data_IF_714834785773
#
_entry.id   IF_714834785773
#
_cell.length_a   1.000
_cell.length_b   1.000
_cell.length_c   1.000
_cell.angle_alpha   90.00
_cell.angle_beta   90.00
_cell.angle_gamma   90.00
#
_symmetry.space_group_name_H-M   'P 1'
#
loop_
_entity.id
_entity.type
_entity.pdbx_description
1 polymer ?
#
# COMPACT_ATOMS: atom_id res chain seq x y z
N UNK A 1 6.52 1.88 7.24
CA UNK A 1 6.29 2.20 7.97
C UNK A 1 7.99 2.68 8.81
N UNK A 2 7.69 4.18 8.98
CA UNK A 2 9.24 4.66 9.58
C UNK A 2 9.30 3.49 11.00
N UNK A 3 10.40 3.34 11.33
CA UNK A 3 11.04 2.82 12.03
C UNK A 3 12.41 3.35 12.96
N UNK A 4 12.62 3.38 14.17
CA UNK A 4 13.83 4.18 14.91
C UNK A 4 14.63 2.54 14.96
N UNK A 5 15.85 2.81 14.65
CA UNK A 5 16.61 1.65 14.94
C UNK A 5 18.14 2.16 16.02
N UNK A 6 18.05 1.44 16.77
CA UNK A 6 19.56 1.44 17.59
C UNK A 6 20.60 0.65 17.04
N UNK A 7 21.84 0.77 16.58
CA UNK A 7 23.08 0.68 16.59
C UNK A 7 23.82 0.70 17.32
N UNK A 8 24.96 -0.23 17.48
CA UNK A 8 26.29 0.31 17.81
C UNK A 8 27.20 0.81 16.99
N UNK A 9 27.73 2.01 17.50
CA UNK A 9 29.14 2.32 16.86
C UNK A 9 30.08 1.50 16.99
N UNK A 10 31.14 0.94 16.48
CA UNK A 10 32.34 0.06 16.56
C UNK A 10 33.63 0.77 16.81
N UNK A 11 33.46 2.03 17.15
CA UNK A 11 34.97 2.45 17.87
C UNK A 11 34.65 3.88 18.85
N UNK A 12 33.55 3.79 19.60
CA UNK A 12 33.47 4.64 20.58
C UNK A 12 32.32 4.05 21.47
N UNK A 13 31.97 3.09 21.90
CA UNK A 13 30.98 2.62 23.00
C UNK A 13 29.62 3.23 22.57
N UNK A 14 29.16 4.39 21.53
CA UNK A 14 28.09 5.28 21.44
C UNK A 14 27.13 4.24 20.94
N UNK A 15 25.28 4.56 21.12
CA UNK A 15 24.68 4.39 20.33
C UNK A 15 24.20 5.13 19.64
N UNK A 16 23.97 4.87 18.31
CA UNK A 16 23.25 5.67 17.30
C UNK A 16 21.53 5.32 17.02
N UNK A 17 20.91 5.94 16.65
CA UNK A 17 19.66 5.92 16.51
C UNK A 17 19.15 6.43 14.42
N UNK A 18 19.18 5.36 14.02
CA UNK A 18 19.14 5.60 12.66
C UNK A 18 17.49 4.83 12.66
N UNK A 19 16.89 6.36 11.67
CA UNK A 19 15.89 6.04 11.14
C UNK A 19 15.98 5.09 9.80
N UNK A 20 14.91 3.96 10.02
CA UNK A 20 14.79 2.79 8.88
C UNK A 20 13.15 2.21 8.93
N UNK A 21 13.02 1.20 7.75
CA UNK A 21 11.45 1.44 7.39
C UNK A 21 11.16 0.11 7.25
N UNK A 22 10.28 -0.42 7.93
CA UNK A 22 9.49 -1.52 7.92
C UNK A 22 8.71 -1.32 6.33
N UNK A 23 8.58 -2.28 5.28
CA UNK A 23 7.75 -2.56 4.18
C UNK A 23 6.71 -3.52 4.66
N UNK A 24 5.71 -2.97 3.91
CA UNK A 24 4.61 -4.14 3.95
C UNK A 24 3.80 -4.28 2.52
N UNK A 25 3.68 -5.54 2.23
CA UNK A 25 2.93 -6.16 1.18
C UNK A 25 1.20 -6.95 1.82
N UNK A 26 0.09 -6.69 0.77
CA UNK A 26 -0.66 -7.22 1.54
C UNK A 26 -1.66 -7.50 0.23
N UNK A 27 -2.12 -9.09 0.46
CA UNK A 27 -2.84 -9.99 -0.66
C UNK A 27 -4.01 -10.01 -0.41
N UNK A 28 -5.19 -9.47 -0.73
CA UNK A 28 -6.44 -9.60 -0.03
C UNK A 28 -7.68 -11.16 -0.82
N UNK A 29 -6.77 -11.48 -1.52
CA UNK A 29 -6.85 -13.22 -2.22
C UNK A 29 -6.34 -13.97 -1.11
N UNK A 30 -5.42 -13.83 -1.25
CA UNK A 30 -4.47 -14.89 -0.26
C UNK A 30 -4.52 -14.79 1.22
N UNK A 31 -5.57 -13.34 1.46
CA UNK A 31 -5.44 -12.95 2.96
C UNK A 31 -4.19 -12.92 4.10
N UNK A 32 -2.86 -12.70 3.45
CA UNK A 32 -1.60 -12.80 3.49
C UNK A 32 -0.89 -11.19 3.65
N UNK A 33 -0.58 -10.90 4.66
CA UNK A 33 0.63 -9.83 5.43
C UNK A 33 1.74 -10.05 5.27
N UNK A 34 2.58 -9.17 4.98
CA UNK A 34 4.18 -9.72 4.58
C UNK A 34 4.86 -8.67 4.82
N UNK A 35 5.43 -7.98 6.18
CA UNK A 35 6.04 -7.25 6.82
C UNK A 35 7.42 -7.33 6.57
N UNK A 36 8.28 -6.58 6.02
CA UNK A 36 9.95 -6.75 6.08
C UNK A 36 10.54 -5.66 6.15
N UNK A 37 11.56 -6.03 6.88
CA UNK A 37 12.56 -4.75 7.22
C UNK A 37 14.13 -5.60 6.93
N UNK A 38 14.63 -4.12 6.50
CA UNK A 38 15.72 -4.60 6.04
C UNK A 38 16.89 -3.58 6.02
N UNK A 39 17.88 -3.32 6.80
CA UNK A 39 18.95 -2.63 6.85
C UNK A 39 19.50 -1.65 5.69
N UNK A 40 19.43 -0.30 6.37
CA UNK A 40 19.54 0.74 4.97
C UNK A 40 18.39 1.02 4.18
N UNK A 41 17.26 0.93 4.57
CA UNK A 41 16.91 0.11 3.35
C UNK A 41 15.41 1.43 2.88
N UNK A 42 15.86 2.32 2.25
CA UNK A 42 14.93 3.33 1.03
C UNK A 42 15.64 2.95 0.00
N UNK A 43 16.34 1.70 -0.16
CA UNK A 43 17.15 1.29 -1.67
C UNK A 43 16.11 0.62 -2.17
N UNK A 44 16.02 0.36 -3.83
CA UNK A 44 14.78 -0.40 -4.69
C UNK A 44 15.19 -1.94 -4.14
N UNK A 45 16.52 -2.01 -4.33
CA UNK A 45 16.65 -3.20 -4.57
C UNK A 45 16.58 -4.29 -3.54
N UNK A 46 15.91 -3.42 -2.26
CA UNK A 46 15.01 -4.31 -0.59
C UNK A 46 13.32 -4.58 -1.63
N UNK A 47 12.44 -3.87 -1.92
CA UNK A 47 11.72 -3.97 -2.62
C UNK A 47 11.51 -5.10 -3.78
N UNK A 48 12.17 -5.11 -5.01
CA UNK A 48 12.36 -6.10 -5.45
C UNK A 48 12.48 -7.03 -5.14
N UNK A 49 13.54 -8.03 -4.19
CA UNK A 49 13.90 -9.08 -4.25
C UNK A 49 12.68 -9.26 -2.84
N UNK A 50 12.48 -8.59 -1.77
CA UNK A 50 11.49 -8.91 -1.46
C UNK A 50 10.17 -9.48 -1.35
N UNK A 51 9.35 -8.56 -2.07
CA UNK A 51 8.02 -8.92 -2.67
C UNK A 51 7.73 -8.98 -4.38
N UNK A 52 8.52 -8.77 -4.90
CA UNK A 52 8.41 -9.23 -6.19
C UNK A 52 9.14 -10.06 -6.69
N UNK A 53 10.48 -10.63 -6.02
CA UNK A 53 11.50 -11.90 -7.09
C UNK A 53 10.21 -13.20 -7.04
N UNK A 54 10.31 -13.83 -7.60
CA UNK A 54 9.60 -14.77 -7.81
C UNK A 54 8.43 -15.18 -7.43
N UNK A 55 7.40 -13.58 -6.67
CA UNK A 55 5.90 -14.15 -6.94
C UNK A 55 5.18 -14.15 -8.20
N UNK A 56 3.79 -14.36 -7.95
CA UNK A 56 2.67 -14.85 -8.49
C UNK A 56 2.02 -13.18 -9.04
N UNK A 57 2.70 -12.47 -8.06
CA UNK A 57 1.90 -10.82 -8.29
C UNK A 57 2.00 -10.40 -9.91
N UNK A 58 0.82 -10.05 -10.58
CA UNK A 58 0.60 -9.08 -11.21
C UNK A 58 -0.10 -8.29 -11.05
N UNK A 59 -0.04 -7.28 -10.65
CA UNK A 59 -1.17 -5.98 -10.03
C UNK A 59 -0.81 -6.19 -8.86
N UNK A 60 -0.24 -4.51 -8.54
CA UNK A 60 0.22 -4.11 -7.21
C UNK A 60 -0.63 -2.21 -6.87
N UNK A 61 -0.80 -2.12 -6.17
CA UNK A 61 -1.65 -1.05 -5.83
C UNK A 61 -0.32 -0.16 -4.84
N UNK A 62 -0.19 1.23 -5.31
CA UNK A 62 0.59 2.10 -4.49
C UNK A 62 0.49 3.33 -4.55
N UNK A 63 0.94 4.04 -3.63
CA UNK A 63 1.10 5.40 -3.23
C UNK A 63 2.19 5.99 -4.63
N UNK A 64 1.94 7.18 -5.47
CA UNK A 64 3.34 7.79 -5.78
C UNK A 64 4.41 7.91 -5.15
N UNK A 65 4.98 6.74 -4.92
CA UNK A 65 6.55 7.09 -3.95
C UNK A 65 7.34 7.22 -5.10
N UNK A 66 8.23 8.29 -5.24
CA UNK A 66 9.54 8.30 -6.28
C UNK A 66 10.07 7.05 -6.51
N UNK A 67 10.24 6.34 -5.14
CA UNK A 67 10.39 4.70 -5.34
C UNK A 67 10.28 4.14 -6.47
N UNK A 68 8.97 3.90 -6.94
CA UNK A 68 8.39 3.31 -7.76
C UNK A 68 8.18 3.55 -8.69
N UNK A 69 8.56 5.35 -9.29
CA UNK A 69 9.00 5.95 -10.42
C UNK A 69 10.28 5.40 -11.17
N UNK A 70 11.25 4.67 -10.17
CA UNK A 70 12.75 4.29 -10.57
C UNK A 70 12.51 3.25 -11.42
N UNK A 71 11.45 1.94 -10.56
CA UNK A 71 11.52 0.70 -10.44
C UNK A 71 10.26 -0.04 -11.71
N UNK A 72 9.94 1.48 -12.05
CA UNK A 72 8.55 1.14 -12.97
C UNK A 72 8.93 0.16 -14.47
N UNK A 73 9.97 0.65 -15.00
CA UNK A 73 10.62 -0.37 -16.29
C UNK A 73 11.16 -1.77 -15.84
N UNK A 74 11.87 -2.06 -14.38
CA UNK A 74 11.75 -3.10 -14.05
C UNK A 74 10.69 -4.27 -13.73
N UNK A 75 9.69 -3.62 -13.55
CA UNK A 75 8.73 -4.20 -12.99
C UNK A 75 7.40 -4.61 -14.00
N UNK A 76 7.93 -3.50 -15.51
CA UNK A 76 6.81 -3.74 -16.28
C UNK A 76 7.71 -5.03 -17.29
N UNK A 77 8.91 -5.48 -16.90
CA UNK A 77 9.87 -5.87 -17.92
C UNK A 77 9.28 -7.60 -16.67
N UNK A 78 9.12 -7.48 -15.71
CA UNK A 78 8.62 -8.38 -15.09
C UNK A 78 7.13 -8.98 -15.57
N UNK A 79 6.43 -7.97 -16.34
CA UNK A 79 5.44 -8.19 -16.14
C UNK A 79 4.40 -7.81 -15.02
N UNK A 80 4.67 -6.79 -14.31
CA UNK A 80 4.11 -6.01 -13.35
C UNK A 80 3.38 -5.17 -13.55
N UNK A 81 2.13 -4.83 -13.37
CA UNK A 81 1.43 -3.53 -13.51
C UNK A 81 0.78 -2.79 -12.13
N UNK A 82 1.23 -1.31 -12.35
CA UNK A 82 1.33 -0.59 -11.14
C UNK A 82 -0.18 -0.13 -11.29
N UNK A 83 -0.91 0.68 -10.03
CA UNK A 83 -1.88 1.35 -9.74
C UNK A 83 -1.65 2.02 -8.48
N UNK A 84 -2.24 3.53 -9.13
CA UNK A 84 -2.13 4.04 -8.83
C UNK A 84 -3.02 4.24 -7.33
N UNK A 85 -3.07 5.00 -6.08
CA UNK A 85 -3.76 5.06 -5.08
C UNK A 85 -4.97 6.80 -5.28
N UNK A 86 -5.89 6.10 -5.41
CA UNK A 86 -7.29 7.60 -5.87
C UNK A 86 -7.56 8.28 -4.11
N UNK A 87 -7.51 7.46 -3.01
CA UNK A 87 -7.37 8.16 -1.94
C UNK A 87 -6.29 9.01 -1.86
N UNK A 88 -4.96 8.86 -2.44
CA UNK A 88 -3.83 9.74 -2.37
C UNK A 88 -3.95 10.86 -3.10
N UNK A 89 -4.90 10.69 -4.47
CA UNK A 89 -4.80 11.73 -5.58
C UNK A 89 -6.15 12.53 -4.67
N UNK A 90 -7.00 12.10 -4.03
CA UNK A 90 -8.10 12.76 -3.55
C UNK A 90 -7.83 13.48 -1.90
N UNK A 91 -6.74 13.40 -1.37
CA UNK A 91 -6.23 13.89 -0.51
C UNK A 91 -5.51 15.26 -1.17
N UNK A 92 -5.03 15.27 -1.70
CA UNK A 92 -4.30 16.32 -2.66
C UNK A 92 -4.95 17.44 -3.24
N UNK A 93 -6.20 16.61 -3.41
CA UNK A 93 -7.11 18.25 -3.49
C UNK A 93 -7.90 18.56 -2.90
N UNK A 94 -8.21 18.00 -1.67
CA UNK A 94 -8.99 17.99 -0.64
C UNK A 94 -7.73 18.97 0.25
N UNK A 95 -6.63 19.20 0.36
CA UNK A 95 -5.50 19.85 0.58
C UNK A 95 -5.52 21.29 -0.20
N UNK A 96 -5.60 20.94 -1.71
CA UNK A 96 -5.67 22.23 -2.37
C UNK A 96 -7.02 22.90 -2.25
N UNK A 97 -8.15 22.52 -1.86
CA UNK A 97 -9.23 23.53 -1.52
C UNK A 97 -9.10 24.16 -0.63
N UNK A 98 -8.55 24.09 0.46
CA UNK A 98 -8.35 25.54 1.27
C UNK A 98 -7.95 26.62 0.65
N UNK A 99 -7.37 26.76 -0.77
CA UNK A 99 -6.58 27.64 -1.44
C UNK A 99 -7.39 28.18 -2.70
N UNK A 100 -7.99 27.08 -3.33
CA UNK A 100 -9.15 27.33 -3.90
C UNK A 100 -10.31 26.33 -4.38
N UNK A 101 -11.76 26.63 -3.57
CA UNK A 101 -12.99 26.41 -3.94
C UNK A 101 -13.39 25.30 -5.05
N UNK A 102 -12.86 25.96 -6.07
CA UNK A 102 -13.12 25.40 -7.62
C UNK A 102 -12.79 24.11 -8.09
N UNK A 103 -11.99 23.20 -7.27
CA UNK A 103 -11.64 21.89 -7.12
C UNK A 103 -12.60 21.16 -6.53
N UNK A 104 -13.93 21.67 -6.04
CA UNK A 104 -14.68 20.95 -5.01
C UNK A 104 -15.46 19.94 -6.03
N UNK A 105 -15.23 20.18 -7.41
CA UNK A 105 -15.92 19.81 -8.68
C UNK A 105 -15.35 17.86 -8.53
N UNK A 106 -14.10 18.43 -8.65
CA UNK A 106 -12.89 16.96 -8.67
C UNK A 106 -13.00 16.12 -7.55
N UNK A 107 -13.31 17.00 -5.86
CA UNK A 107 -13.33 16.28 -4.82
C UNK A 107 -14.40 15.22 -4.73
N UNK A 108 -15.81 15.99 -5.51
CA UNK A 108 -16.73 15.31 -5.66
C UNK A 108 -17.16 14.05 -6.83
N UNK A 109 -16.59 14.12 -7.35
CA UNK A 109 -15.97 12.97 -8.91
C UNK A 109 -15.42 11.94 -8.13
N UNK A 110 -14.62 12.13 -7.28
CA UNK A 110 -13.81 11.25 -7.37
C UNK A 110 -14.53 10.47 -5.57
N UNK A 111 -15.28 11.51 -4.86
CA UNK A 111 -16.42 10.93 -4.02
C UNK A 111 -17.32 9.90 -4.27
N UNK A 112 -17.46 10.42 -6.13
CA UNK A 112 -18.98 9.35 -6.43
C UNK A 112 -18.11 8.05 -6.87
N UNK A 113 -16.63 7.93 -7.30
CA UNK A 113 -16.05 6.97 -7.66
C UNK A 113 -15.64 6.01 -6.58
N UNK A 114 -15.29 6.14 -5.41
CA UNK A 114 -15.87 5.59 -4.19
C UNK A 114 -16.96 5.44 -3.77
N UNK A 115 -18.41 5.65 -3.82
CA UNK A 115 -19.33 5.38 -3.47
C UNK A 115 -19.83 4.24 -4.12
N UNK A 116 -19.58 4.33 -5.71
CA UNK A 116 -19.68 3.02 -6.39
C UNK A 116 -19.06 1.68 -5.91
N UNK A 117 -17.48 1.97 -5.61
CA UNK A 117 -16.87 1.39 -5.11
C UNK A 117 -17.64 0.44 -3.98
N UNK A 118 -18.02 1.25 -2.86
CA UNK A 118 -18.61 1.04 -1.59
C UNK A 118 -20.02 0.23 -2.10
N UNK A 119 -20.48 0.35 -2.95
CA UNK A 119 -22.15 0.06 -3.67
C UNK A 119 -22.02 -1.49 -4.19
N UNK A 120 -20.77 -1.45 -4.67
CA UNK A 120 -19.97 -3.57 -5.33
C UNK A 120 -19.53 -4.31 -4.27
N UNK A 121 -18.76 -3.36 -2.88
CA UNK A 121 -18.87 -4.01 -2.24
C UNK A 121 -19.90 -4.70 -0.85
N UNK A 122 -20.73 -3.92 -1.27
CA UNK A 122 -22.35 -3.83 -0.45
C UNK A 122 -23.11 -5.36 -1.36
N UNK A 123 -23.00 -5.08 -2.21
CA UNK A 123 -23.58 -6.16 -3.03
C UNK A 123 -22.36 -7.35 -3.36
N UNK A 124 -21.58 -7.74 -2.65
CA UNK A 124 -20.82 -8.45 -2.50
C UNK A 124 -20.54 -9.44 -4.01
N UNK A 125 -19.97 -8.07 -4.79
CA UNK A 125 -19.79 -8.43 -6.40
C UNK A 125 -18.63 -9.59 -6.52
N UNK A 126 -18.37 -10.27 -7.54
CA UNK A 126 -17.09 -11.32 -7.72
C UNK A 126 -16.62 -10.39 -8.61
N UNK A 127 -15.31 -10.62 -8.95
CA UNK A 127 -14.33 -9.53 -9.86
C UNK A 127 -15.09 -9.53 -11.39
N UNK A 128 -15.02 -10.55 -12.10
CA UNK A 128 -15.93 -9.98 -13.05
C UNK A 128 -17.61 -9.10 -12.87
N UNK A 129 -18.12 -9.50 -11.46
CA UNK A 129 -19.53 -8.47 -11.61
C UNK A 129 -18.84 -7.15 -11.28
N UNK A 130 -17.73 -7.19 -10.58
CA UNK A 130 -17.10 -5.57 -10.35
C UNK A 130 -16.49 -4.83 -11.49
N UNK A 131 -15.99 -5.61 -12.22
CA UNK A 131 -15.15 -4.99 -13.63
C UNK A 131 -16.20 -4.54 -14.22
N UNK A 132 -17.28 -5.39 -14.70
CA UNK A 132 -18.50 -4.81 -15.28
C UNK A 132 -19.11 -3.57 -14.67
N UNK A 133 -19.29 -3.51 -13.55
CA UNK A 133 -20.16 -2.32 -12.77
C UNK A 133 -18.89 -1.19 -12.93
N UNK A 134 -17.58 -1.39 -12.57
CA UNK A 134 -16.98 0.10 -13.09
C UNK A 134 -16.55 0.51 -14.17
N UNK A 135 -16.77 -0.52 -15.31
CA UNK A 135 -17.27 -0.24 -16.77
C UNK A 135 -18.48 0.65 -16.89
N UNK A 136 -19.21 -0.03 -16.78
CA UNK A 136 -20.53 0.87 -16.75
C UNK A 136 -20.74 2.02 -15.62
N UNK A 137 -20.05 2.18 -14.44
CA UNK A 137 -20.82 3.54 -13.87
C UNK A 137 -19.57 4.20 -13.78
N UNK A 138 -18.26 3.78 -13.39
CA UNK A 138 -16.71 4.59 -12.91
C UNK A 138 -15.87 4.85 -14.35
N UNK A 139 -16.16 4.17 -15.47
CA UNK A 139 -15.14 4.79 -16.57
C UNK A 139 -16.00 5.82 -17.15
N UNK A 140 -16.74 6.40 -17.37
CA UNK A 140 -17.20 7.64 -17.93
C UNK A 140 -17.02 8.83 -16.86
N UNK A 141 -17.13 8.39 -15.80
CA UNK A 141 -16.98 9.53 -14.85
C UNK A 141 -14.99 9.78 -14.63
N UNK A 142 -14.01 8.55 -14.57
CA UNK A 142 -12.99 8.86 -14.49
C UNK A 142 -12.48 9.38 -16.54
N UNK A 143 -13.18 9.31 -17.17
CA UNK A 143 -12.88 10.02 -18.57
C UNK A 143 -13.05 11.22 -18.28
N UNK A 144 -14.69 11.80 -17.80
CA UNK A 144 -14.89 13.29 -17.78
C UNK A 144 -13.87 14.07 -16.82
N UNK A 145 -13.67 13.01 -15.85
CA UNK A 145 -12.48 14.00 -14.58
C UNK A 145 -11.01 14.01 -15.50
N UNK A 146 -10.41 13.33 -16.31
CA UNK A 146 -9.38 13.76 -16.89
C UNK A 146 -9.14 14.71 -17.97
N UNK A 147 -10.65 14.41 -18.36
CA UNK A 147 -10.48 16.12 -19.80
C UNK A 147 -10.59 16.88 -18.61
N UNK A 148 -11.33 16.95 -17.46
CA UNK A 148 -11.17 18.59 -16.66
C UNK A 148 -10.14 18.42 -16.36
N UNK A 149 -9.31 17.63 -15.99
CA UNK A 149 -7.78 17.95 -14.90
C UNK A 149 -6.93 18.43 -16.15
N UNK A 150 -6.57 17.80 -17.45
CA UNK A 150 -6.57 18.44 -18.85
C UNK A 150 -6.51 19.72 -18.71
N UNK A 151 -7.63 20.40 -18.75
CA UNK A 151 -8.44 21.42 -18.84
C UNK A 151 -7.24 22.57 -17.36
N UNK A 152 -7.74 22.13 -16.44
CA UNK A 152 -7.09 23.08 -15.32
C UNK A 152 -5.51 23.16 -15.47
N UNK A 153 -4.82 22.07 -16.09
CA UNK A 153 -3.69 21.92 -16.39
C UNK A 153 -3.48 22.83 -17.42
N UNK A 154 -3.89 23.47 -18.35
CA UNK A 154 -3.63 24.63 -19.37
C UNK A 154 -3.89 25.88 -18.80
N UNK A 155 -4.67 25.87 -17.98
CA UNK A 155 -4.88 27.43 -17.23
C UNK A 155 -4.81 27.80 -15.87
N UNK A 156 -3.33 28.68 -16.38
CA UNK A 156 -2.89 29.65 -15.38
C UNK A 156 -3.19 30.24 -14.25
N UNK A 157 -4.90 29.99 -14.32
CA UNK A 157 -5.39 30.63 -13.00
C UNK A 157 -5.71 30.04 -11.84
N UNK A 158 -5.08 28.90 -11.76
CA UNK A 158 -5.36 27.83 -11.06
C UNK A 158 -3.88 27.70 -10.29
N UNK A 159 -3.80 28.18 -8.70
CA UNK A 159 -2.63 28.42 -8.07
C UNK A 159 -1.64 26.78 -7.54
N UNK A 160 -0.40 26.90 -7.34
CA UNK A 160 0.86 26.27 -7.36
C UNK A 160 0.66 24.94 -6.69
N UNK A 161 -0.09 24.97 -5.69
CA UNK A 161 -1.23 23.15 -5.34
C UNK A 161 -2.17 22.77 -5.77
N UNK A 162 -3.20 23.59 -6.42
CA UNK A 162 -3.89 22.87 -7.47
C UNK A 162 -3.14 22.04 -8.53
N UNK A 163 -2.11 22.70 -9.25
CA UNK A 163 -1.45 22.49 -10.04
C UNK A 163 -1.20 21.00 -9.87
N UNK A 164 -0.08 21.21 -8.57
CA UNK A 164 0.58 19.57 -7.80
C UNK A 164 -0.30 18.68 -8.22
N UNK A 165 -1.36 18.96 -7.56
CA UNK A 165 -2.42 18.10 -7.68
C UNK A 165 -2.82 17.60 -9.19
N UNK A 166 -3.08 18.31 -9.74
CA UNK A 166 -3.51 17.75 -10.99
C UNK A 166 -2.21 17.27 -11.61
N UNK A 167 -0.52 17.46 -11.80
CA UNK A 167 0.13 16.92 -12.31
C UNK A 167 0.49 15.70 -11.70
N UNK A 168 0.25 15.54 -10.13
CA UNK A 168 -0.38 13.91 -9.33
C UNK A 168 -0.85 13.03 -10.52
N UNK A 169 -2.27 13.55 -10.87
CA UNK A 169 -2.34 12.48 -11.54
C UNK A 169 -2.43 12.29 -13.01
N UNK A 170 -2.61 13.45 -13.58
CA UNK A 170 -2.11 13.31 -15.17
C UNK A 170 -0.70 12.23 -15.12
N UNK A 171 0.25 13.16 -14.60
CA UNK A 171 1.28 12.13 -14.98
C UNK A 171 1.44 10.92 -14.64
N UNK A 172 0.48 10.07 -14.01
CA UNK A 172 0.49 8.87 -14.30
C UNK A 172 -1.31 8.06 -14.74
N UNK A 173 -1.53 8.85 -15.66
CA UNK A 173 -3.13 8.72 -15.79
C UNK A 173 -3.31 7.19 -15.74
N UNK A 174 -2.37 6.53 -16.50
CA UNK A 174 -2.50 4.78 -16.56
C UNK A 174 -2.56 4.31 -15.91
N UNK A 175 -1.77 4.50 -14.83
CA UNK A 175 -1.94 3.86 -13.13
C UNK A 175 -3.15 4.11 -12.85
N UNK A 176 -3.79 5.46 -12.69
CA UNK A 176 -5.28 5.33 -12.43
C UNK A 176 -6.69 4.98 -13.27
N UNK A 177 -6.43 4.43 -14.27
CA UNK A 177 -7.23 3.46 -14.78
C UNK A 177 -6.85 2.34 -14.64
N UNK A 178 -6.18 1.59 -13.99
CA UNK A 178 -5.89 0.04 -14.29
C UNK A 178 -7.10 -0.36 -13.77
N UNK A 179 -7.36 -0.06 -12.39
CA UNK A 179 -8.38 -0.73 -11.61
C UNK A 179 -10.08 -0.81 -12.23
N UNK A 180 -10.04 -0.33 -13.12
CA UNK A 180 -11.17 -0.55 -14.58
C UNK A 180 -11.17 -1.58 -15.22
N UNK A 181 -9.39 -2.34 -15.43
CA UNK A 181 -9.50 -3.03 -16.41
C UNK A 181 -10.26 -4.95 -15.53
N UNK A 182 -9.42 -4.59 -14.46
CA UNK A 182 -9.89 -5.89 -13.70
C UNK A 182 -10.47 -5.31 -12.02
N UNK A 183 -11.08 -6.52 -11.85
CA UNK A 183 -11.95 -6.67 -10.61
C UNK A 183 -11.51 -6.70 -9.24
N UNK A 184 -9.99 -7.26 -9.54
CA UNK A 184 -9.60 -7.71 -8.14
C UNK A 184 -8.57 -6.74 -7.92
N UNK A 185 -9.00 -5.55 -8.53
CA UNK A 185 -7.31 -4.45 -8.44
C UNK A 185 -8.32 -3.77 -7.59
N UNK A 186 -7.96 -3.24 -6.14
CA UNK A 186 -8.23 -1.97 -5.37
C UNK A 186 -7.80 -0.84 -5.66
N UNK A 187 -8.51 0.37 -5.48
CA UNK A 187 -8.52 2.11 -5.96
C UNK A 187 -7.77 2.28 -5.04
N UNK A 188 -7.68 2.09 -3.86
CA UNK A 188 -6.68 2.17 -2.68
C UNK A 188 -5.64 1.62 -1.95
N UNK A 189 -4.37 1.69 -1.43
CA UNK A 189 -3.94 0.66 -0.52
C UNK A 189 -4.14 1.25 0.78
N UNK A 190 -5.28 1.75 1.36
CA UNK A 190 -6.19 2.04 2.79
C UNK A 190 -5.78 0.57 3.63
N UNK A 191 -5.64 -0.38 3.13
CA UNK A 191 -6.43 -1.97 4.18
C UNK A 191 -4.65 -1.94 4.46
N UNK A 192 -2.86 -2.08 3.49
CA UNK A 192 -2.04 -2.03 3.95
C UNK A 192 -1.90 -0.63 5.06
N UNK A 193 -2.15 0.47 4.67
CA UNK A 193 -2.01 1.74 5.94
C UNK A 193 -2.65 0.91 7.04
N UNK A 194 -4.27 0.61 7.23
CA UNK A 194 -4.52 0.30 8.67
C UNK A 194 -3.32 -0.69 9.28
N UNK A 195 -2.96 -1.74 8.44
CA UNK A 195 -2.21 -2.63 9.08
C UNK A 195 -0.97 -1.73 9.90
N UNK A 196 -0.38 -0.74 9.55
CA UNK A 196 0.84 0.02 9.86
C UNK A 196 0.24 0.92 11.55
N UNK A 197 -0.81 0.89 11.62
CA UNK A 197 -1.71 1.16 12.75
C UNK A 197 -1.14 0.78 14.21
N UNK A 198 -0.91 -0.44 14.24
CA UNK A 198 -0.59 -1.04 15.09
C UNK A 198 0.73 -1.12 15.79
N UNK A 199 1.95 -1.40 14.54
CA UNK A 199 3.20 -1.26 14.31
C UNK A 199 3.37 0.69 14.46
N UNK A 200 2.97 1.43 14.36
CA UNK A 200 2.68 2.70 14.61
C UNK A 200 2.29 3.50 16.36
N UNK A 201 1.40 2.61 16.21
CA UNK A 201 1.36 2.59 18.09
C UNK A 201 2.27 2.15 19.26
N UNK A 202 2.54 0.64 18.43
CA UNK A 202 3.92 0.25 19.38
C UNK A 202 5.08 1.21 19.57
N UNK A 203 5.32 1.52 18.26
CA UNK A 203 6.49 2.60 17.98
C UNK A 203 6.54 3.97 19.15
N UNK A 204 4.56 4.36 19.54
CA UNK A 204 4.79 4.81 20.31
C UNK A 204 5.18 4.78 21.76
N UNK A 205 5.23 3.33 22.35
CA UNK A 205 5.35 2.77 23.49
C UNK A 205 6.42 2.56 23.64
N UNK A 206 7.52 1.83 22.60
CA UNK A 206 9.06 1.32 22.90
C UNK A 206 9.79 1.94 21.86
N UNK A 207 9.15 3.18 21.30
CA UNK A 207 9.58 4.76 20.67
C UNK A 207 11.42 4.09 19.41
N UNK A 208 12.20 2.92 19.94
CA UNK A 208 13.04 2.16 19.04
C UNK A 208 12.98 0.92 19.61
N UNK A 209 13.49 0.33 18.42
CA UNK A 209 14.07 -0.84 18.72
C UNK A 209 15.16 -1.35 18.87
N UNK A 210 15.62 -2.34 19.96
CA UNK A 210 17.25 -2.59 20.30
C UNK A 210 18.22 -2.81 19.71
N UNK A 211 18.20 -3.50 18.06
CA UNK A 211 18.81 -3.95 17.32
C UNK A 211 18.06 -3.82 15.99
N UNK A 212 18.93 -4.27 14.64
CA UNK A 212 18.61 -4.36 13.88
C UNK A 212 17.45 -5.82 13.56
N UNK A 213 17.78 -6.94 14.26
CA UNK A 213 17.22 -7.93 14.55
C UNK A 213 16.38 -8.15 14.99
N UNK A 214 16.29 -7.41 16.02
CA UNK A 214 14.70 -6.67 17.22
C UNK A 214 13.86 -6.02 16.00
N UNK A 215 14.24 -5.46 14.95
CA UNK A 215 13.13 -4.53 13.94
C UNK A 215 12.46 -5.81 13.15
N UNK A 216 13.63 -6.59 12.76
CA UNK A 216 13.09 -7.84 11.87
C UNK A 216 11.91 -8.95 12.09
N UNK A 217 12.47 -9.07 13.46
CA UNK A 217 11.51 -9.70 14.47
C UNK A 217 10.02 -9.29 14.83
N UNK A 218 10.00 -7.86 14.81
CA UNK A 218 9.12 -7.08 14.64
C UNK A 218 7.82 -7.24 13.79
N UNK A 219 8.84 -7.07 12.10
CA UNK A 219 8.38 -6.68 11.10
C UNK A 219 7.67 -8.81 11.15
N UNK A 220 8.79 -9.66 11.19
CA UNK A 220 8.39 -11.07 10.77
C UNK A 220 6.57 -11.21 11.79
N UNK A 221 6.64 -10.56 12.96
CA UNK A 221 5.55 -11.21 14.03
C UNK A 221 4.60 -10.26 13.28
N UNK A 222 4.67 -8.73 13.11
CA UNK A 222 3.51 -8.16 12.93
C UNK A 222 2.99 -9.02 11.37
N UNK A 223 3.75 -9.44 10.96
CA UNK A 223 3.26 -10.26 9.61
C UNK A 223 2.24 -11.33 10.11
N UNK A 224 2.85 -12.25 10.68
CA UNK A 224 2.04 -13.21 11.55
C UNK A 224 0.75 -12.88 11.89
N UNK A 225 0.87 -11.77 12.47
CA UNK A 225 -0.22 -10.54 13.60
C UNK A 225 -1.42 -10.41 12.60
N UNK A 226 -0.93 -9.73 11.39
CA UNK A 226 -2.17 -9.23 10.53
C UNK A 226 -2.12 -10.18 9.47
N UNK A 227 -2.55 -11.24 9.17
CA UNK A 227 -2.49 -12.55 8.80
C UNK A 227 -3.73 -13.09 9.55
N UNK A 228 -3.01 -13.78 10.70
CA UNK A 228 -3.91 -14.34 11.49
C UNK A 228 -5.29 -13.63 11.45
N UNK A 229 -5.41 -12.09 11.84
CA UNK A 229 -6.24 -11.18 11.73
C UNK A 229 -7.36 -10.85 10.33
N UNK A 230 -6.22 -11.16 9.57
CA UNK A 230 -7.54 -11.45 8.15
C UNK A 230 -7.56 -12.59 7.63
N UNK A 231 -7.79 -13.62 8.59
CA UNK A 231 -7.84 -15.00 8.39
C UNK A 231 -9.27 -15.46 10.23
N UNK A 232 -9.34 -14.20 10.32
CA UNK A 232 -10.21 -14.38 11.87
C UNK A 232 -9.58 -15.63 12.67
N UNK A 233 -8.46 -15.70 12.72
CA UNK A 233 -7.36 -16.81 13.68
C UNK A 233 -7.42 -15.98 15.10
N UNK A 234 -7.42 -16.48 16.15
CA UNK A 234 -6.86 -15.53 17.43
C UNK A 234 -5.29 -15.89 17.60
N UNK A 235 -4.52 -15.06 17.64
CA UNK A 235 -3.15 -15.11 17.34
C UNK A 235 -2.36 -15.62 18.51
N UNK A 236 -2.99 -16.12 19.43
CA UNK A 236 -2.57 -16.64 20.81
C UNK A 236 -2.62 -17.73 20.43
N UNK A 237 -3.61 -18.48 20.26
CA UNK A 237 -3.72 -20.02 20.20
C UNK A 237 -2.93 -20.10 18.85
N UNK A 238 -3.23 -19.60 17.50
CA UNK A 238 -2.00 -19.95 16.32
C UNK A 238 -0.46 -20.03 16.78
N UNK A 239 -0.16 -19.21 17.63
CA UNK A 239 1.41 -19.38 18.04
C UNK A 239 1.89 -20.06 18.86
N UNK A 240 0.81 -20.72 19.84
CA UNK A 240 0.78 -21.98 20.68
C UNK A 240 0.72 -23.13 19.61
N UNK A 241 -0.03 -23.25 18.81
CA UNK A 241 -0.20 -24.43 17.58
C UNK A 241 1.15 -24.40 16.76
N UNK A 242 1.44 -23.36 16.57
CA UNK A 242 2.87 -23.55 15.93
C UNK A 242 4.21 -23.56 16.45
N UNK A 243 4.38 -23.15 18.05
CA UNK A 243 5.19 -23.77 18.63
C UNK A 243 4.88 -24.93 19.04
N UNK A 244 4.00 -25.89 19.50
CA UNK A 244 3.81 -27.40 19.48
C UNK A 244 4.19 -27.67 18.54
N UNK A 245 3.56 -27.83 17.45
CA UNK A 245 4.00 -28.38 15.46
C UNK A 245 5.80 -28.49 15.89
N UNK A 246 6.13 -27.34 15.97
CA UNK A 246 7.66 -27.08 16.11
C UNK A 246 8.86 -28.28 16.53
N UNK A 247 7.99 -28.28 17.73
CA UNK A 247 8.80 -28.80 18.93
C UNK A 247 8.55 -30.14 18.50
N UNK A 248 7.07 -30.75 18.51
CA UNK A 248 7.09 -31.80 17.48
C UNK A 248 8.04 -32.61 16.39
N UNK A 249 8.76 -31.29 15.70
CA UNK A 249 9.81 -31.47 14.78
C UNK A 249 8.75 -31.63 13.39
N UNK A 250 7.55 -30.97 13.30
CA UNK A 250 7.20 -30.35 12.17
C UNK A 250 8.28 -29.76 10.94
N UNK A 251 8.09 -30.14 9.96
CA UNK A 251 8.98 -29.38 8.76
C UNK A 251 8.24 -29.10 7.41
N UNK A 252 7.13 -29.13 8.14
CA UNK A 252 6.13 -28.58 6.55
C UNK A 252 5.99 -26.69 6.82
N UNK A 253 6.83 -25.80 6.64
CA UNK A 253 6.66 -24.67 7.53
C UNK A 253 5.66 -23.71 6.29
N UNK A 254 5.03 -24.24 5.10
CA UNK A 254 4.34 -24.13 4.27
C UNK A 254 2.82 -24.31 4.68
N UNK A 255 2.78 -25.52 5.60
CA UNK A 255 1.40 -25.28 6.41
C UNK A 255 1.26 -24.54 7.59
N UNK A 256 1.96 -24.05 8.34
CA UNK A 256 2.54 -23.07 9.79
C UNK A 256 1.86 -21.99 8.55
N UNK A 257 1.43 -21.60 7.34
CA UNK A 257 1.01 -20.30 7.65
C UNK A 257 -0.28 -19.81 7.79
N UNK A 258 -0.99 -18.46 8.19
CA UNK A 258 -2.01 -18.58 8.90
C UNK A 258 -2.96 -18.21 7.62
N UNK A 259 -4.03 -19.15 6.78
CA UNK A 259 -3.90 -18.93 6.18
C UNK A 259 -6.11 -19.67 6.54
#
# INVERSE_FOLDING_TARGET
>A
SRIVVRSRESKEDKFKYNVEYIHAALSMEAKLCVMEYKEGSRSHSVQEDAIFKDSCIRVFTADRAVLYETIEKDLEEMGLVRTACWFHARHRFVDAYISDHRVRVIILMMNYLFQIERESKIRKHTAKQRRRFRLKYSASIVGKLMKLLKKIKLDSSYGAMVQRAVNYVLDDEKAFKVFLQDGRVEMHNNAVERMFRHLAMGRRNWMHTGSHLGAENIAFMFSLFESCKLNDINFGDYIEDILTRLMEGEQDFMSLIPC
#
